data_IF_671460235886
#
_entry.id   IF_671460235886
#
_cell.length_a   1.000
_cell.length_b   1.000
_cell.length_c   1.000
_cell.angle_alpha   90.00
_cell.angle_beta   90.00
_cell.angle_gamma   90.00
#
_symmetry.space_group_name_H-M   'P 1'
#
loop_
_entity.id
_entity.type
_entity.pdbx_description
1 polymer ?
#
# COMPACT_ATOMS: atom_id res chain seq x y z
N UNK A 1 8.26 -18.08 -7.87
CA UNK A 1 7.78 -17.14 -8.87
C UNK A 1 8.21 -18.03 -9.92
N UNK A 2 7.75 -18.23 -10.73
CA UNK A 2 8.16 -18.30 -12.30
C UNK A 2 7.93 -17.15 -13.32
N UNK A 3 9.27 -17.11 -14.47
CA UNK A 3 8.79 -16.01 -14.98
C UNK A 3 9.39 -16.51 -16.60
N UNK A 4 8.47 -15.76 -17.69
CA UNK A 4 8.62 -15.76 -19.16
C UNK A 4 8.74 -14.13 -19.48
N UNK A 5 9.72 -14.49 -20.88
CA UNK A 5 9.40 -12.96 -21.77
C UNK A 5 7.87 -13.40 -22.68
N UNK A 6 7.57 -12.03 -22.21
CA UNK A 6 6.41 -10.98 -22.88
C UNK A 6 6.48 -10.32 -24.12
N UNK A 7 5.40 -9.59 -24.55
CA UNK A 7 5.45 -8.78 -25.43
C UNK A 7 6.20 -7.51 -25.34
N UNK A 8 7.29 -6.86 -26.63
CA UNK A 8 7.99 -5.81 -25.99
C UNK A 8 8.96 -5.76 -25.21
N UNK A 9 9.77 -7.34 -25.21
CA UNK A 9 11.11 -7.62 -24.36
C UNK A 9 10.57 -7.29 -23.12
N UNK A 10 9.49 -7.36 -22.22
CA UNK A 10 9.02 -7.27 -21.15
C UNK A 10 8.80 -8.50 -20.66
N UNK A 11 9.25 -9.03 -19.21
CA UNK A 11 9.26 -10.55 -18.62
C UNK A 11 8.07 -10.42 -17.47
N UNK A 12 7.29 -11.07 -17.49
CA UNK A 12 6.25 -11.31 -16.81
C UNK A 12 6.91 -12.62 -15.76
N UNK A 13 6.55 -12.22 -14.55
CA UNK A 13 6.51 -13.44 -13.60
C UNK A 13 5.17 -13.72 -12.81
N UNK A 14 5.14 -14.99 -12.61
CA UNK A 14 3.69 -15.48 -11.96
C UNK A 14 4.38 -16.12 -10.73
N UNK A 15 3.59 -16.27 -9.07
CA UNK A 15 3.32 -16.58 -8.00
C UNK A 15 2.44 -16.79 -7.72
N UNK A 16 2.07 -17.44 -6.66
CA UNK A 16 0.23 -17.61 -5.88
C UNK A 16 0.58 -17.25 -4.55
N UNK A 17 -0.70 -16.26 -4.10
CA UNK A 17 -0.82 -15.87 -2.90
C UNK A 17 -1.73 -16.88 -2.39
N UNK A 18 -1.21 -17.17 -0.86
CA UNK A 18 -1.77 -18.85 -0.89
C UNK A 18 -2.81 -18.26 0.20
N UNK A 19 -4.06 -19.35 0.58
CA UNK A 19 -4.94 -18.95 1.30
C UNK A 19 -4.86 -19.26 2.54
N UNK A 20 -5.52 -19.24 3.63
CA UNK A 20 -5.20 -19.91 5.23
C UNK A 20 -7.02 -20.50 5.49
N UNK A 21 -6.65 -21.65 6.24
CA UNK A 21 -8.15 -22.54 6.03
C UNK A 21 -8.83 -21.41 7.55
N UNK A 22 -10.23 -21.52 6.61
CA UNK A 22 -11.28 -20.76 7.25
C UNK A 22 -11.01 -18.73 7.59
N UNK A 23 -10.07 -18.83 6.07
CA UNK A 23 -10.21 -17.11 6.23
C UNK A 23 -9.57 -16.18 7.27
N UNK A 24 -8.91 -17.18 7.83
CA UNK A 24 -8.52 -16.37 9.26
C UNK A 24 -7.40 -16.29 9.03
N UNK A 25 -6.18 -14.77 9.65
CA UNK A 25 -4.87 -14.82 9.75
C UNK A 25 -4.62 -15.73 11.09
N UNK A 26 -4.53 -16.41 11.50
CA UNK A 26 -4.12 -17.84 12.57
C UNK A 26 -4.45 -19.14 11.56
N UNK A 27 -5.16 -19.08 10.68
CA UNK A 27 -5.31 -20.06 9.92
C UNK A 27 -4.23 -20.90 9.62
N UNK A 28 -4.23 -22.27 8.79
CA UNK A 28 -3.46 -23.03 8.41
C UNK A 28 -3.60 -22.87 6.83
N UNK A 29 -1.95 -22.21 6.66
CA UNK A 29 -1.38 -22.32 5.59
C UNK A 29 -2.34 -23.36 4.08
N UNK A 30 -2.89 -23.14 3.23
CA UNK A 30 -2.95 -23.90 2.32
C UNK A 30 -2.71 -23.80 0.84
N UNK A 31 -2.15 -24.44 0.15
CA UNK A 31 -1.74 -24.61 -1.36
C UNK A 31 -2.58 -23.59 -2.39
N UNK A 32 -3.96 -23.52 -2.27
CA UNK A 32 -4.70 -22.93 -2.98
C UNK A 32 -4.50 -21.15 -2.85
N UNK A 33 -5.22 -20.58 -3.48
CA UNK A 33 -5.35 -19.31 -4.16
C UNK A 33 -4.95 -18.68 -5.20
N UNK A 34 -5.19 -16.95 -5.18
CA UNK A 34 -4.95 -16.57 -6.35
C UNK A 34 -3.52 -16.16 -7.14
N UNK A 35 -3.54 -16.62 -8.43
CA UNK A 35 -2.52 -16.47 -9.04
C UNK A 35 -1.97 -14.64 -9.23
N UNK A 36 -0.28 -14.63 -8.72
CA UNK A 36 -0.19 -12.92 -8.69
C UNK A 36 0.98 -12.96 -10.17
N UNK A 37 0.73 -11.54 -10.69
CA UNK A 37 1.53 -11.09 -11.86
C UNK A 37 2.72 -9.90 -11.66
N UNK A 38 3.57 -10.30 -11.10
CA UNK A 38 4.62 -9.10 -11.84
C UNK A 38 5.54 -8.77 -13.20
N UNK A 39 5.50 -8.06 -13.30
CA UNK A 39 6.44 -7.31 -14.55
C UNK A 39 7.67 -7.23 -13.81
N UNK A 40 8.59 -7.54 -14.29
CA UNK A 40 10.20 -7.34 -13.48
C UNK A 40 11.21 -6.69 -14.66
N UNK A 41 11.61 -5.87 -13.60
CA UNK A 41 12.70 -4.45 -14.31
C UNK A 41 13.66 -4.68 -13.68
N UNK A 42 15.05 -4.79 -14.69
CA UNK A 42 16.06 -4.57 -14.20
C UNK A 42 16.96 -2.84 -14.55
N UNK A 43 17.09 -2.50 -12.93
CA UNK A 43 17.97 -1.10 -12.98
C UNK A 43 19.22 -1.13 -13.69
N UNK A 44 19.50 0.13 -13.88
CA UNK A 44 20.79 0.34 -14.08
C UNK A 44 21.78 -0.18 -13.91
N UNK A 45 21.89 -0.16 -12.31
CA UNK A 45 23.06 -1.09 -11.31
C UNK A 45 22.87 -2.87 -11.59
N UNK A 46 21.84 -3.09 -12.17
CA UNK A 46 21.94 -4.51 -12.43
C UNK A 46 20.70 -5.44 -11.13
N UNK A 47 20.27 -4.92 -10.57
CA UNK A 47 19.44 -5.15 -9.77
C UNK A 47 17.74 -5.28 -10.26
N UNK A 48 17.36 -6.46 -9.52
CA UNK A 48 16.47 -6.39 -10.01
C UNK A 48 14.79 -6.12 -9.10
N UNK A 49 13.57 -5.21 -9.91
CA UNK A 49 12.87 -4.61 -9.55
C UNK A 49 11.58 -5.35 -9.85
N UNK A 50 10.33 -5.40 -9.11
CA UNK A 50 9.53 -6.20 -9.50
C UNK A 50 8.07 -4.84 -9.39
N UNK A 51 7.23 -4.79 -10.64
CA UNK A 51 6.39 -3.90 -10.55
C UNK A 51 4.53 -4.81 -11.19
N UNK A 52 3.42 -3.60 -11.08
CA UNK A 52 2.31 -4.01 -11.90
C UNK A 52 2.79 -4.39 -13.51
N UNK A 53 2.41 -5.56 -13.77
CA UNK A 53 2.17 -5.23 -15.11
C UNK A 53 0.98 -4.18 -15.73
N UNK A 54 0.93 -3.26 -16.57
CA UNK A 54 -0.35 -2.42 -16.85
C UNK A 54 -1.31 -3.56 -17.19
N UNK A 55 -1.07 -4.69 -17.88
CA UNK A 55 -2.22 -5.18 -17.94
C UNK A 55 -3.38 -5.65 -17.19
N UNK A 56 -2.59 -5.49 -16.25
CA UNK A 56 -3.23 -6.09 -14.66
C UNK A 56 -4.00 -4.84 -13.99
N UNK A 57 -3.69 -3.86 -14.39
CA UNK A 57 -4.62 -2.75 -13.53
C UNK A 57 -5.92 -2.56 -14.18
N UNK A 58 -6.70 -3.21 -13.44
CA UNK A 58 -7.95 -2.96 -14.07
C UNK A 58 -8.86 -1.39 -13.97
N UNK A 59 -9.26 -1.49 -15.29
CA UNK A 59 -9.99 -0.22 -15.40
C UNK A 59 -11.04 -0.10 -14.51
N UNK A 60 -11.27 0.94 -13.92
CA UNK A 60 -12.14 1.24 -12.69
C UNK A 60 -13.29 2.63 -13.06
N UNK A 61 -13.99 3.04 -11.84
CA UNK A 61 -14.96 4.12 -11.96
C UNK A 61 -14.18 5.43 -10.92
N UNK A 62 -13.83 6.78 -11.49
CA UNK A 62 -12.86 7.51 -10.40
C UNK A 62 -13.67 7.77 -9.32
N UNK A 63 -13.54 7.69 -8.33
CA UNK A 63 -13.86 8.06 -7.03
C UNK A 63 -14.12 9.80 -6.74
N UNK A 64 -14.94 10.52 -7.56
CA UNK A 64 -15.10 11.85 -6.94
C UNK A 64 -14.75 12.63 -5.62
N UNK A 65 -14.97 11.85 -4.70
CA UNK A 65 -15.01 12.60 -3.53
C UNK A 65 -14.77 11.52 -2.40
N UNK A 66 -14.00 11.57 -1.39
CA UNK A 66 -14.01 10.54 -0.42
C UNK A 66 -13.80 11.40 1.04
N UNK A 67 -14.56 11.15 2.07
CA UNK A 67 -13.99 12.14 3.11
C UNK A 67 -12.64 11.94 3.63
N UNK A 68 -12.28 13.39 3.89
CA UNK A 68 -10.99 13.30 4.78
C UNK A 68 -11.12 13.68 6.07
N UNK A 69 -10.77 13.66 7.36
CA UNK A 69 -11.22 13.80 8.33
C UNK A 69 -9.73 14.09 9.19
N UNK A 70 -9.59 15.21 10.01
CA UNK A 70 -7.98 15.41 10.38
C UNK A 70 -8.44 14.58 12.17
N UNK A 71 -7.75 13.97 13.02
CA UNK A 71 -7.88 13.30 13.89
C UNK A 71 -7.14 14.37 15.16
N UNK A 72 -5.96 14.86 14.86
CA UNK A 72 -5.52 15.61 15.73
C UNK A 72 -4.93 17.30 14.94
N UNK A 73 -4.80 18.43 15.70
CA UNK A 73 -4.16 19.39 15.55
C UNK A 73 -3.52 19.63 14.88
N UNK A 74 -2.46 18.85 14.47
CA UNK A 74 -1.02 18.74 13.62
C UNK A 74 -1.13 17.93 12.91
N UNK A 75 -2.35 17.36 12.12
CA UNK A 75 -2.85 17.09 10.50
C UNK A 75 -3.26 17.89 10.36
N UNK A 76 -2.67 18.58 9.05
CA UNK A 76 -3.65 19.29 8.11
C UNK A 76 -4.12 18.94 6.77
N UNK A 77 -5.11 19.53 6.38
CA UNK A 77 -6.06 18.60 4.90
C UNK A 77 -6.06 19.73 3.62
N UNK A 78 -5.78 19.70 2.62
CA UNK A 78 -5.19 20.85 1.73
C UNK A 78 -6.22 20.24 0.48
N UNK A 79 -7.54 19.98 -0.02
CA UNK A 79 -7.71 19.36 -1.25
C UNK A 79 -7.86 17.43 -1.34
N UNK A 80 -6.98 16.66 -1.53
CA UNK A 80 -6.43 16.03 -1.88
C UNK A 80 -4.59 15.20 -1.22
N UNK A 81 -4.13 16.47 -0.33
CA UNK A 81 -2.84 16.89 -0.16
C UNK A 81 -3.05 16.47 1.80
N UNK A 82 -2.41 15.52 2.33
CA UNK A 82 -2.70 15.06 3.78
C UNK A 82 -1.15 15.51 4.29
N UNK A 83 -1.16 16.76 5.49
CA UNK A 83 -0.23 16.97 5.95
C UNK A 83 -0.23 16.34 7.91
N UNK A 84 0.71 15.72 7.54
CA UNK A 84 0.77 14.99 8.73
C UNK A 84 1.99 15.20 9.77
N UNK A 85 2.10 16.23 10.98
CA UNK A 85 3.14 16.53 11.53
C UNK A 85 3.09 16.06 12.70
N UNK A 86 3.99 14.92 13.22
CA UNK A 86 4.00 14.11 14.24
C UNK A 86 5.52 14.03 14.46
N UNK A 87 6.19 15.28 15.15
CA UNK A 87 7.45 15.39 15.74
C UNK A 87 8.04 14.23 17.01
N UNK A 88 6.92 14.03 17.65
CA UNK A 88 6.65 13.43 18.85
C UNK A 88 4.84 13.00 18.83
N UNK A 89 5.06 10.90 18.93
CA UNK A 89 3.67 11.06 18.71
C UNK A 89 3.30 10.45 17.57
N UNK A 90 1.83 10.20 17.17
CA UNK A 90 1.52 10.48 16.27
C UNK A 90 0.35 11.13 15.77
N UNK A 91 0.13 11.50 14.53
CA UNK A 91 -0.50 12.11 13.90
C UNK A 91 -1.32 10.87 12.91
N UNK A 92 -2.73 11.22 12.86
CA UNK A 92 -3.54 10.79 11.97
C UNK A 92 -4.52 11.05 10.97
N UNK A 93 -5.19 11.24 10.07
CA UNK A 93 -6.11 11.48 9.68
C UNK A 93 -7.17 10.12 8.91
N UNK A 94 -8.14 10.18 8.87
CA UNK A 94 -9.08 9.29 8.32
C UNK A 94 -10.08 9.52 7.17
N UNK A 95 -9.47 8.57 6.01
CA UNK A 95 -10.14 8.55 4.66
C UNK A 95 -11.62 7.56 4.74
N UNK A 96 -12.71 8.33 4.37
CA UNK A 96 -14.11 7.42 4.64
C UNK A 96 -14.52 7.85 3.25
N UNK A 97 -15.33 6.32 2.84
CA UNK A 97 -15.42 6.20 1.44
C UNK A 97 -14.80 5.09 0.55
N UNK A 98 -13.81 5.18 1.05
CA UNK A 98 -12.41 4.18 0.00
C UNK A 98 -13.67 2.93 -0.28
N UNK A 99 -13.98 2.79 -1.63
CA UNK A 99 -14.27 1.28 -1.80
C UNK A 99 -13.81 0.34 -1.44
N UNK A 100 -14.61 -1.10 -1.02
CA UNK A 100 -14.21 -2.21 -0.58
C UNK A 100 -12.95 -2.82 -2.05
N UNK A 101 -13.59 -2.48 -3.24
CA UNK A 101 -12.71 -2.48 -4.05
C UNK A 101 -12.36 -1.32 -4.72
N UNK A 102 -10.97 -1.17 -4.39
CA UNK A 102 -10.29 0.06 -5.28
C UNK A 102 -8.84 0.26 -5.33
N UNK A 103 -8.27 0.81 -6.53
CA UNK A 103 -6.69 1.20 -7.05
C UNK A 103 -7.00 2.79 -6.24
N UNK A 104 -5.43 2.93 -5.51
CA UNK A 104 -5.11 4.42 -4.67
C UNK A 104 -3.65 4.75 -5.31
N UNK A 105 -3.77 5.75 -5.74
CA UNK A 105 -2.12 6.07 -6.32
C UNK A 105 -2.01 7.09 -5.45
N UNK A 106 -1.11 6.69 -4.89
CA UNK A 106 -0.62 8.07 -4.01
C UNK A 106 1.01 8.57 -4.67
N UNK A 107 0.84 9.92 -4.02
CA UNK A 107 2.58 10.36 -3.69
C UNK A 107 2.84 10.53 -2.72
N UNK A 108 4.00 10.45 -1.99
CA UNK A 108 4.13 9.89 -0.67
C UNK A 108 5.40 10.97 -0.58
N UNK A 109 5.95 11.94 0.30
CA UNK A 109 6.85 13.04 0.75
C UNK A 109 7.38 12.64 1.99
N UNK A 110 8.04 12.09 2.27
CA UNK A 110 8.78 11.64 3.90
C UNK A 110 9.62 12.97 3.99
N UNK A 111 9.28 13.74 4.90
CA UNK A 111 10.67 14.50 5.30
C UNK A 111 12.74 13.76 6.12
N UNK A 112 13.51 14.39 5.40
CA UNK A 112 14.31 13.69 6.02
C UNK A 112 14.76 12.58 7.01
N UNK A 113 14.27 13.12 8.27
CA UNK A 113 13.92 12.58 9.79
C UNK A 113 13.09 11.25 9.94
N UNK A 114 12.04 10.82 8.92
CA UNK A 114 10.71 10.51 8.80
C UNK A 114 11.39 8.85 9.10
N UNK A 115 10.74 8.23 10.38
CA UNK A 115 10.65 7.50 10.97
C UNK A 115 10.06 6.04 10.33
N UNK A 116 8.46 6.50 10.84
CA UNK A 116 7.44 5.18 10.47
C UNK A 116 6.77 6.48 10.34
N UNK A 117 5.85 5.77 9.11
CA UNK A 117 4.43 6.12 8.72
C UNK A 117 4.21 5.16 7.54
N UNK A 118 2.99 5.17 7.62
CA UNK A 118 2.25 4.11 6.49
C UNK A 118 0.19 4.61 6.33
N UNK A 119 -0.21 3.11 5.81
CA UNK A 119 -1.38 3.45 5.93
C UNK A 119 -2.24 2.08 6.86
N UNK A 120 -3.35 2.83 7.33
CA UNK A 120 -4.01 1.15 8.42
C UNK A 120 -5.21 1.35 7.65
N UNK A 121 -5.55 0.04 7.26
CA UNK A 121 -6.46 -0.03 6.98
C UNK A 121 -7.73 -1.16 7.86
N UNK A 122 -8.74 -0.39 8.35
CA UNK A 122 -9.50 -0.56 10.07
C UNK A 122 -10.87 -0.82 9.59
N UNK A 123 -11.64 -1.77 10.78
CA UNK A 123 -12.51 -1.88 9.82
C UNK A 123 -13.91 -1.21 10.76
N UNK A 124 -13.03 -0.21 11.83
CA UNK A 124 -13.66 0.66 12.85
C UNK A 124 -13.14 2.19 13.03
N UNK A 125 -11.98 2.24 11.95
CA UNK A 125 -11.47 3.68 12.38
C UNK A 125 -10.91 3.79 13.20
N UNK A 126 -10.37 2.61 13.73
CA UNK A 126 -9.11 2.65 14.81
C UNK A 126 -8.16 2.22 14.57
N UNK A 127 -6.48 2.14 15.61
CA UNK A 127 -5.57 1.32 15.36
C UNK A 127 -5.51 0.26 16.23
N UNK A 128 -6.33 -0.34 17.12
CA UNK A 128 -6.91 -1.69 17.84
C UNK A 128 -7.30 -3.02 16.89
N UNK A 129 -7.53 -2.66 15.69
CA UNK A 129 -7.71 -3.79 14.70
C UNK A 129 -7.60 -3.53 13.15
N UNK A 130 -6.82 -4.40 12.26
CA UNK A 130 -6.64 -4.22 11.19
C UNK A 130 -5.66 -4.29 10.52
N UNK A 131 -4.81 -3.53 9.77
CA UNK A 131 -3.95 -4.08 8.93
C UNK A 131 -3.02 -3.08 8.44
N UNK A 132 -1.82 -3.22 8.51
CA UNK A 132 -0.88 -1.93 8.89
C UNK A 132 0.05 -2.35 7.20
N UNK A 133 -0.22 -1.08 6.07
CA UNK A 133 0.95 -0.82 5.43
C UNK A 133 1.97 0.52 6.18
N UNK A 134 3.47 -0.27 6.42
CA UNK A 134 4.09 0.42 7.65
C UNK A 134 5.38 0.52 7.15
N UNK A 135 5.94 1.89 6.35
CA UNK A 135 6.99 2.05 6.64
C UNK A 135 8.06 3.05 7.10
N UNK A 136 9.17 1.92 7.28
CA UNK A 136 10.75 2.43 8.02
C UNK A 136 11.57 2.85 6.93
N UNK A 137 11.78 4.30 6.86
CA UNK A 137 13.00 4.65 5.84
C UNK A 137 14.63 4.55 6.69
N UNK A 138 14.44 4.87 8.21
CA UNK A 138 15.62 4.30 8.52
C UNK A 138 15.95 2.58 8.46
N UNK A 139 15.21 1.92 8.70
CA UNK A 139 15.19 0.06 8.65
C UNK A 139 15.51 -0.01 7.06
N UNK A 140 14.93 0.76 6.14
CA UNK A 140 15.14 0.74 4.60
C UNK A 140 13.97 -0.83 4.24
N UNK A 141 12.66 -0.46 5.13
CA UNK A 141 11.82 -1.99 5.54
C UNK A 141 10.72 -1.18 5.13
N UNK A 142 9.58 -2.23 4.40
CA UNK A 142 8.47 -2.08 4.67
C UNK A 142 7.99 -3.31 4.99
N UNK A 143 6.42 -2.91 5.41
CA UNK A 143 5.41 -4.46 6.23
C UNK A 143 4.56 -4.27 6.04
N UNK A 144 3.30 -5.25 5.69
CA UNK A 144 2.17 -5.44 4.90
C UNK A 144 1.62 -6.96 5.81
N UNK A 145 0.63 -6.48 7.28
CA UNK A 145 0.74 -7.51 8.21
C UNK A 145 1.75 -8.27 8.48
N UNK A 146 1.88 -9.71 7.68
CA UNK A 146 2.82 -10.62 8.25
C UNK A 146 3.79 -10.64 7.36
N UNK A 147 3.96 -9.70 6.25
CA UNK A 147 4.66 -9.75 4.86
C UNK A 147 6.03 -8.48 5.16
N UNK A 148 7.32 -9.02 5.11
CA UNK A 148 8.12 -7.66 5.16
C UNK A 148 9.25 -7.84 3.92
N UNK A 149 9.63 -6.51 3.29
CA UNK A 149 10.55 -6.64 2.40
C UNK A 149 11.92 -5.48 3.18
N UNK A 150 12.79 -5.90 2.90
CA UNK A 150 14.09 -5.35 3.24
C UNK A 150 14.77 -4.59 2.46
N UNK A 151 15.81 -3.67 2.56
CA UNK A 151 16.62 -2.93 1.37
C UNK A 151 16.03 -2.40 0.45
N UNK A 152 14.56 -1.59 1.00
CA UNK A 152 13.70 -0.79 0.01
C UNK A 152 14.61 0.66 -0.45
N UNK A 153 14.43 0.96 -1.20
CA UNK A 153 15.48 2.17 -1.68
C UNK A 153 14.59 3.09 -1.63
N UNK A 154 14.83 4.56 -1.33
CA UNK A 154 14.35 5.51 -1.66
C UNK A 154 13.14 6.18 -0.22
N UNK A 155 12.85 5.57 0.40
CA UNK A 155 11.64 6.11 1.32
C UNK A 155 12.01 7.15 1.87
N UNK A 156 13.26 7.53 2.06
CA UNK A 156 13.40 8.89 3.02
C UNK A 156 13.31 10.01 1.73
N UNK A 157 12.62 9.59 0.57
CA UNK A 157 12.41 10.50 -0.28
C UNK A 157 10.97 10.68 -1.29
N UNK A 158 10.61 11.85 -1.86
CA UNK A 158 9.58 11.47 -2.83
C UNK A 158 9.29 9.93 -3.50
N UNK A 159 8.69 9.29 -3.28
CA UNK A 159 7.97 8.22 -4.00
C UNK A 159 6.37 8.50 -3.96
N UNK A 160 6.11 7.32 -5.33
CA UNK A 160 4.70 6.94 -5.62
C UNK A 160 4.94 5.65 -4.75
N UNK A 161 3.15 5.34 -4.37
CA UNK A 161 3.02 4.64 -3.72
C UNK A 161 1.46 3.92 -4.70
N UNK A 162 0.93 2.70 -5.28
CA UNK A 162 0.01 2.30 -5.93
C UNK A 162 -0.68 1.13 -5.13
N UNK A 163 -1.63 1.18 -4.84
CA UNK A 163 -2.08 -0.04 -3.99
C UNK A 163 -3.96 -0.25 -4.52
N UNK A 164 -3.76 -1.62 -4.79
CA UNK A 164 -4.63 -2.45 -4.98
C UNK A 164 -5.69 -3.05 -3.71
N UNK A 165 -7.15 -2.86 -3.63
CA UNK A 165 -7.71 -3.59 -2.59
C UNK A 165 -8.66 -4.31 -3.27
N UNK A 166 -8.38 -5.84 -3.16
CA UNK A 166 -9.65 -6.36 -3.87
C UNK A 166 -9.77 -7.95 -3.31
N UNK A 167 -11.14 -7.66 -2.41
CA UNK A 167 -11.92 -8.58 -1.91
C UNK A 167 -10.70 -8.79 -0.51
N UNK A 168 -10.43 -9.65 -0.09
CA UNK A 168 -9.13 -9.79 1.34
C UNK A 168 -8.10 -9.31 0.93
N UNK A 169 -7.81 -9.49 -0.60
CA UNK A 169 -6.16 -8.61 -0.76
C UNK A 169 -5.94 -7.37 -0.69
N UNK A 170 -4.67 -7.47 0.02
CA UNK A 170 -3.66 -5.68 -0.21
C UNK A 170 -2.80 -6.24 -1.07
N UNK A 171 -2.61 -5.60 -1.90
CA UNK A 171 -1.42 -5.11 -3.26
C UNK A 171 -1.04 -3.93 -3.77
N UNK A 172 0.42 -3.97 -3.12
CA UNK A 172 1.12 -2.45 -2.92
C UNK A 172 1.88 -3.00 -3.92
N UNK A 173 2.15 -1.47 -4.70
CA UNK A 173 3.63 -1.28 -5.53
C UNK A 173 4.02 0.26 -5.18
N UNK A 174 5.66 -0.03 -4.75
CA UNK A 174 6.31 1.23 -4.35
C UNK A 174 7.22 1.73 -5.18
N UNK A 175 7.37 2.81 -5.76
CA UNK A 175 7.83 3.05 -6.45
C UNK A 175 8.31 2.71 -7.93
N UNK A 176 7.21 1.78 -8.60
CA UNK A 176 7.05 0.90 -9.50
C UNK A 176 8.46 -0.07 -9.98
N UNK A 177 8.89 -0.71 -8.45
CA UNK A 177 10.07 -1.18 -8.19
C UNK A 177 10.20 -2.24 -7.47
N UNK A 178 9.26 -2.14 -6.33
CA UNK A 178 9.15 -3.17 -5.32
C UNK A 178 7.72 -3.45 -4.70
N UNK A 179 7.44 -4.66 -4.96
CA UNK A 179 5.58 -4.84 -4.66
C UNK A 179 5.41 -5.88 -3.18
N UNK A 180 4.27 -5.79 -2.55
CA UNK A 180 4.11 -6.31 -1.44
C UNK A 180 2.81 -6.47 -1.33
N UNK A 181 2.77 -8.10 -0.66
CA UNK A 181 0.88 -8.26 -1.21
C UNK A 181 0.82 -9.43 0.16
N UNK A 182 -0.51 -9.02 0.28
CA UNK A 182 -0.75 -10.35 1.78
C UNK A 182 -2.58 -10.19 1.77
N UNK A 183 -2.62 -11.45 2.62
CA UNK A 183 -4.38 -11.70 2.64
C UNK A 183 -4.35 -10.96 4.32
N UNK A 184 -5.97 -10.26 3.80
CA UNK A 184 -6.28 -9.49 4.81
C UNK A 184 -7.50 -9.67 4.99
N UNK A 185 -8.28 -10.90 5.39
CA UNK A 185 -9.74 -11.72 5.59
C UNK A 185 -10.56 -10.55 6.34
N UNK A 186 -10.02 -9.75 7.58
CA UNK A 186 -10.71 -8.96 8.21
C UNK A 186 -10.87 -7.70 7.83
N UNK A 187 -10.66 -7.24 6.42
CA UNK A 187 -10.74 -5.84 6.06
C UNK A 187 -11.72 -5.41 5.64
N UNK A 188 -12.77 -5.35 6.25
CA UNK A 188 -14.33 -4.95 5.98
C UNK A 188 -14.79 -3.59 6.55
N UNK A 189 -13.63 -2.29 5.70
CA UNK A 189 -13.83 -0.99 6.18
C UNK A 189 -13.54 -0.22 4.76
N UNK A 190 -14.35 0.62 4.54
CA UNK A 190 -14.30 2.04 3.80
C UNK A 190 -13.54 2.69 4.16
N UNK A 191 -12.80 2.99 5.08
CA UNK A 191 -11.77 3.66 5.80
C UNK A 191 -10.34 3.22 5.88
N UNK A 192 -9.81 4.50 5.27
CA UNK A 192 -7.95 4.30 5.54
C UNK A 192 -7.29 5.12 6.79
N UNK A 193 -6.86 5.17 7.61
CA UNK A 193 -5.79 5.88 7.81
C UNK A 193 -4.57 5.83 7.64
N UNK A 194 -4.91 7.14 7.38
CA UNK A 194 -3.00 7.83 6.95
C UNK A 194 -2.24 8.61 8.33
N UNK A 195 -1.30 7.31 8.64
CA UNK A 195 0.15 8.15 9.79
C UNK A 195 1.05 8.05 9.42
N UNK A 196 1.53 9.03 10.32
CA UNK A 196 3.06 9.25 10.68
C UNK A 196 2.74 9.15 12.40
N UNK A 197 4.27 8.59 12.78
CA UNK A 197 4.93 8.18 14.29
C UNK A 197 6.12 8.77 14.27
N UNK A 198 6.30 10.11 15.11
CA UNK A 198 7.97 10.34 15.26
C UNK A 198 8.10 10.77 13.44
N UNK A 199 7.27 11.37 12.49
CA UNK A 199 7.70 11.51 11.41
C UNK A 199 6.83 12.70 11.14
N UNK A 200 7.45 13.76 10.07
CA UNK A 200 6.79 14.47 9.15
C UNK A 200 6.56 14.06 8.13
N UNK A 201 5.36 13.56 7.59
CA UNK A 201 5.26 13.23 6.17
C UNK A 201 3.85 13.93 5.49
N UNK A 202 3.99 14.32 4.29
CA UNK A 202 3.00 14.49 3.14
C UNK A 202 2.44 13.28 2.46
N UNK A 203 0.99 12.92 2.42
CA UNK A 203 0.49 12.20 1.52
C UNK A 203 -0.15 12.94 0.36
N UNK A 204 -0.01 12.86 -1.25
CA UNK A 204 -0.94 13.57 -2.02
C UNK A 204 -1.98 12.45 -2.78
N UNK A 205 -3.12 12.82 -2.77
CA UNK A 205 -4.23 11.19 -3.15
C UNK A 205 -4.03 11.83 -4.37
N UNK A 206 -3.37 11.45 -5.22
CA UNK A 206 -3.46 11.38 -6.91
C UNK A 206 -4.56 11.08 -7.25
N UNK A 207 -5.04 9.94 -7.30
CA UNK A 207 -5.90 8.99 -7.90
C UNK A 207 -6.84 7.79 -6.98
N UNK A 208 -7.95 7.82 -7.06
CA UNK A 208 -8.94 6.72 -6.41
C UNK A 208 -9.94 6.23 -6.99
N UNK A 209 -9.72 5.26 -7.25
CA UNK A 209 -10.96 4.27 -8.36
C UNK A 209 -11.57 3.36 -7.89
N UNK A 210 -13.18 3.21 -7.86
CA UNK A 210 -13.62 2.13 -7.82
C UNK A 210 -13.19 1.14 -8.61
N UNK A 211 -13.25 -0.12 -8.33
CA UNK A 211 -12.82 -1.73 -9.37
C UNK A 211 -14.21 -2.28 -8.76
N UNK A 212 -14.18 -3.22 -9.94
CA UNK A 212 -15.48 -3.79 -10.98
C UNK A 212 -15.71 -5.00 -9.16
#
# INVERSE_FOLDING_TARGET
>A
MKTAPFKEGRRIGVAWLGTRRGDTDDGVFQFGGNAVFRELVQHEDGTLGAKFPAEMLLAGAPVPAFGVATRDATTRVEERTIHLAARQGLAVASCSGVPHNARLSLRVFPQPNARGFGLHFSSDATFDSGYDLHFSPDARSVTLNHQSILAVEGLARPFTLDVVLWGDIIDVCIHGCRTLIDRCPQRDSSTILLYAQDSDVTFEMAEVMALP
#
